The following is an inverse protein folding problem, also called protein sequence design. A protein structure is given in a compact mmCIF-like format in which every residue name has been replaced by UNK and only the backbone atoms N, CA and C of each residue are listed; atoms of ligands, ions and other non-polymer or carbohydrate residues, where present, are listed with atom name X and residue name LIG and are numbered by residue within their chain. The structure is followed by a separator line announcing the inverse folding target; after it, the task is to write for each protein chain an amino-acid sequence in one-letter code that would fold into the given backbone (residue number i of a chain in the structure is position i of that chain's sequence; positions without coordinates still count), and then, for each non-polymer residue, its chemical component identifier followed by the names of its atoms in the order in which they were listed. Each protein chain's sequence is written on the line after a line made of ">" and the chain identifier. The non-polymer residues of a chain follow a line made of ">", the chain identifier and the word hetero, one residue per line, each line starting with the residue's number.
data_IF_168021820096
#
_entry.id   IF_168021820096
#
_cell.length_a   1.000
_cell.length_b   1.000
_cell.length_c   1.000
_cell.angle_alpha   90.00
_cell.angle_beta   90.00
_cell.angle_gamma   90.00
#
_symmetry.space_group_name_H-M   'P 1'
#
loop_
_entity.id
_entity.type
_entity.pdbx_description
1 polymer ?
#
# COMPACT_ATOMS: atom_id res chain seq x y z
N UNK A 1 1.35 3.09 6.38
CA UNK A 1 2.12 2.93 7.94
C UNK A 1 2.06 1.46 8.62
N UNK A 2 2.61 0.63 9.07
CA UNK A 2 2.37 -0.56 9.57
C UNK A 2 1.35 -0.32 10.41
N UNK A 3 0.98 0.15 11.64
CA UNK A 3 0.19 0.77 12.56
C UNK A 3 -1.44 1.13 11.94
N UNK A 4 -0.96 1.81 10.70
CA UNK A 4 -2.59 1.95 9.97
C UNK A 4 -3.29 0.94 9.45
N UNK A 5 -2.27 -0.27 8.93
CA UNK A 5 -3.27 -1.58 8.57
C UNK A 5 -3.32 -2.52 9.65
N UNK A 6 -2.40 -2.54 10.71
CA UNK A 6 -2.93 -2.96 12.28
C UNK A 6 -4.37 -3.08 12.57
N UNK A 7 -4.49 -1.23 12.68
CA UNK A 7 -5.58 -0.49 13.15
C UNK A 7 -6.76 -0.82 11.97
N UNK A 8 -6.54 -1.10 10.55
CA UNK A 8 -7.59 -1.24 9.57
C UNK A 8 -7.91 -2.53 10.09
N UNK A 9 -7.42 -3.83 10.34
CA UNK A 9 -7.65 -5.25 10.39
C UNK A 9 -8.79 -5.42 11.53
N UNK A 10 -7.69 -4.66 12.74
CA UNK A 10 -8.80 -4.37 14.00
C UNK A 10 -10.29 -4.22 13.83
N UNK A 11 -10.28 -3.31 13.02
CA UNK A 11 -11.88 -2.46 13.12
C UNK A 11 -12.46 -3.56 12.32
N UNK A 12 -12.01 -4.38 11.07
CA UNK A 12 -12.81 -5.26 10.40
C UNK A 12 -13.16 -6.22 10.81
N UNK A 13 -12.46 -7.20 12.25
CA UNK A 13 -12.27 -7.70 12.62
C UNK A 13 -13.70 -7.37 13.71
N UNK A 14 -13.69 -6.09 14.24
CA UNK A 14 -15.23 -5.75 14.83
C UNK A 14 -16.28 -5.65 14.24
N UNK A 15 -16.40 -5.93 12.42
CA UNK A 15 -17.86 -5.76 12.07
C UNK A 15 -17.87 -6.97 10.85
N UNK A 16 -18.67 -8.11 12.27
CA UNK A 16 -19.16 -9.03 10.84
C UNK A 16 -20.30 -8.30 9.84
N UNK A 17 -20.11 -9.41 9.00
CA UNK A 17 -21.06 -9.02 7.55
C UNK A 17 -22.50 -8.98 7.58
N UNK A 18 -23.22 -8.19 7.32
CA UNK A 18 -24.48 -8.55 7.73
C UNK A 18 -24.98 -9.69 6.81
N UNK A 19 -26.54 -10.55 7.68
CA UNK A 19 -26.60 -11.96 7.27
C UNK A 19 -27.67 -11.05 6.36
N UNK A 20 -27.81 -12.11 5.48
CA UNK A 20 -28.77 -11.17 3.89
C UNK A 20 -29.67 -12.32 3.92
N UNK A 21 -31.02 -12.40 3.43
CA UNK A 21 -31.78 -13.23 2.48
C UNK A 21 -31.93 -13.15 1.29
N UNK A 22 -32.08 -14.33 0.47
CA UNK A 22 -31.73 -14.15 -0.72
C UNK A 22 -33.10 -14.23 -1.61
N UNK A 23 -33.75 -13.64 -2.96
CA UNK A 23 -34.60 -13.80 -3.90
C UNK A 23 -35.57 -14.74 -3.74
N UNK A 24 -34.72 -16.17 -3.37
CA UNK A 24 -35.11 -17.44 -3.18
C UNK A 24 -36.24 -17.46 -1.77
N UNK A 25 -35.62 -16.83 -1.12
CA UNK A 25 -36.01 -16.72 0.65
C UNK A 25 -34.71 -17.98 1.72
N UNK A 26 -34.02 -18.23 1.17
CA UNK A 26 -33.18 -18.39 1.99
C UNK A 26 -31.70 -17.69 2.41
N UNK A 27 -31.66 -18.39 3.35
CA UNK A 27 -29.89 -17.30 3.54
C UNK A 27 -28.62 -17.03 2.88
N UNK A 28 -27.93 -16.02 2.58
CA UNK A 28 -26.94 -16.19 1.89
C UNK A 28 -25.82 -16.13 3.35
N UNK A 29 -24.55 -16.54 2.59
CA UNK A 29 -23.53 -16.76 3.22
C UNK A 29 -23.25 -15.24 3.47
N UNK A 30 -22.80 -15.06 4.54
CA UNK A 30 -22.51 -13.48 5.42
C UNK A 30 -20.89 -13.34 4.78
N UNK A 31 -20.42 -12.57 3.68
CA UNK A 31 -19.24 -12.20 3.40
C UNK A 31 -18.77 -10.46 2.92
N UNK A 32 -17.82 -10.41 2.76
CA UNK A 32 -17.79 -8.89 2.25
C UNK A 32 -15.81 -8.45 2.12
N UNK A 33 -15.38 -8.07 1.14
CA UNK A 33 -14.34 -7.63 0.34
C UNK A 33 -14.01 -6.16 0.91
N UNK A 34 -12.49 -5.98 1.33
CA UNK A 34 -12.70 -4.78 1.94
C UNK A 34 -11.05 -4.24 1.35
N UNK A 35 -10.79 -3.33 0.44
CA UNK A 35 -9.07 -2.92 -0.01
C UNK A 35 -8.72 -1.93 1.08
N UNK A 36 -7.69 -2.41 1.57
CA UNK A 36 -7.08 -2.20 2.89
C UNK A 36 -5.60 -0.85 2.57
N UNK A 37 -5.35 0.54 2.36
CA UNK A 37 -4.43 0.78 1.73
C UNK A 37 -4.11 2.59 1.95
N UNK A 38 -2.76 2.88 1.31
CA UNK A 38 -3.15 4.71 1.71
C UNK A 38 -3.99 5.00 0.27
N UNK A 39 -5.03 5.33 0.58
CA UNK A 39 -5.85 5.88 -0.44
C UNK A 39 -5.10 7.55 -1.12
N UNK A 40 -3.48 7.70 -1.11
CA UNK A 40 -3.19 8.83 -1.49
C UNK A 40 -1.63 8.60 -2.20
N UNK A 41 -2.00 8.68 -3.65
CA UNK A 41 -0.98 8.68 -4.45
C UNK A 41 0.69 9.15 -4.06
N UNK A 42 1.69 8.44 -3.53
CA UNK A 42 2.82 9.09 -2.77
C UNK A 42 4.05 9.01 -4.77
N UNK A 43 4.62 10.16 -4.55
CA UNK A 43 5.81 10.06 -5.61
C UNK A 43 7.05 9.21 -5.44
N UNK A 44 7.40 8.15 -6.05
CA UNK A 44 8.43 6.94 -6.09
C UNK A 44 10.09 7.85 -6.24
N UNK A 45 10.17 8.99 -7.02
CA UNK A 45 11.05 9.55 -6.58
C UNK A 45 11.32 10.20 -5.41
N UNK A 46 10.31 10.65 -4.47
CA UNK A 46 10.08 11.30 -3.28
C UNK A 46 10.38 10.16 -1.94
N UNK A 47 9.44 9.07 -2.40
CA UNK A 47 10.08 7.86 -1.72
C UNK A 47 11.27 7.12 -1.32
N UNK A 48 12.05 6.97 -2.83
CA UNK A 48 13.52 6.95 -2.96
C UNK A 48 14.68 7.78 -1.93
N UNK A 49 14.16 8.82 -2.63
CA UNK A 49 14.96 10.18 -1.48
C UNK A 49 15.01 9.95 -0.26
N UNK A 50 13.81 9.97 -0.05
CA UNK A 50 13.82 9.69 1.22
C UNK A 50 14.26 8.60 2.21
N UNK A 51 14.32 7.59 1.77
CA UNK A 51 15.05 6.02 1.82
C UNK A 51 16.50 6.31 2.17
N UNK A 52 16.82 6.60 0.64
CA UNK A 52 18.53 6.84 0.60
C UNK A 52 19.11 7.88 1.97
N UNK A 53 18.66 8.91 2.21
CA UNK A 53 18.73 9.87 3.23
C UNK A 53 19.01 9.18 4.88
N UNK A 54 17.79 8.12 5.09
CA UNK A 54 17.47 7.11 6.42
C UNK A 54 19.24 6.48 6.39
N UNK A 55 18.57 5.82 5.33
CA UNK A 55 20.53 4.38 5.04
C UNK A 55 21.65 5.63 5.26
N UNK A 56 22.04 6.59 4.79
CA UNK A 56 22.65 7.13 5.11
C UNK A 56 22.94 7.94 6.65
N UNK A 57 21.81 8.25 7.40
CA UNK A 57 21.74 8.58 8.58
C UNK A 57 21.87 7.08 9.38
N UNK A 58 21.54 6.35 9.36
CA UNK A 58 21.80 5.07 9.65
C UNK A 58 23.21 4.68 9.60
N UNK A 59 24.05 4.96 8.81
CA UNK A 59 25.59 4.38 8.51
C UNK A 59 25.55 3.19 7.54
N UNK A 60 24.57 3.11 6.57
CA UNK A 60 24.39 2.03 5.88
C UNK A 60 24.95 2.60 4.31
N UNK A 61 24.62 3.14 4.09
CA UNK A 61 25.23 4.26 3.11
C UNK A 61 26.45 5.47 3.71
N UNK A 62 27.62 5.19 2.54
CA UNK A 62 28.35 6.63 2.49
C UNK A 62 27.92 8.33 2.90
N UNK A 63 28.28 8.92 3.17
CA UNK A 63 27.84 10.41 3.51
C UNK A 63 27.88 11.04 2.10
N UNK A 64 28.95 10.70 0.90
CA UNK A 64 29.02 10.97 -0.29
C UNK A 64 28.10 10.09 -1.47
N UNK A 65 27.49 9.14 -0.72
CA UNK A 65 26.94 8.07 -1.67
C UNK A 65 25.91 9.24 -2.91
N UNK A 66 26.52 8.84 -4.40
CA UNK A 66 25.56 9.42 -5.60
C UNK A 66 24.56 8.61 -5.83
N UNK A 67 23.22 8.85 -5.32
CA UNK A 67 22.40 8.89 -5.93
C UNK A 67 22.09 8.72 -7.58
N UNK A 68 22.69 9.51 -8.04
CA UNK A 68 22.27 9.63 -9.82
C UNK A 68 22.36 8.84 -10.51
N UNK A 69 24.28 8.14 -10.27
CA UNK A 69 24.90 7.30 -11.16
C UNK A 69 24.39 5.87 -10.68
N UNK A 70 23.58 6.06 -9.43
CA UNK A 70 23.00 4.63 -9.89
C UNK A 70 21.38 4.78 -9.86
N UNK A 71 20.87 5.09 -10.57
CA UNK A 71 19.44 5.81 -11.09
C UNK A 71 19.44 5.11 -12.60
N UNK A 72 18.43 4.08 -12.39
CA UNK A 72 18.20 3.77 -13.72
C UNK A 72 16.44 3.35 -13.87
N UNK A 73 16.11 4.98 -14.99
CA UNK A 73 14.74 4.89 -15.56
C UNK A 73 14.15 4.02 -16.53
N UNK A 74 13.54 3.11 -16.28
CA UNK A 74 12.96 2.59 -17.20
C UNK A 74 11.46 2.60 -18.02
N UNK A 75 11.20 2.16 -19.07
CA UNK A 75 9.85 2.53 -19.49
C UNK A 75 8.79 1.83 -18.82
N UNK A 76 7.53 2.33 -18.55
CA UNK A 76 6.20 1.23 -17.33
C UNK A 76 6.19 0.08 -18.53
N UNK A 77 6.01 -1.01 -17.31
CA UNK A 77 6.43 -2.28 -18.14
C UNK A 77 4.39 -2.92 -18.17
N UNK A 78 4.84 -4.08 -18.57
CA UNK A 78 3.58 -4.44 -18.74
C UNK A 78 3.10 -5.20 -17.58
N UNK A 79 2.03 -4.33 -16.61
CA UNK A 79 1.01 -4.80 -16.04
C UNK A 79 1.11 -3.62 -14.74
N UNK A 80 2.21 -2.53 -15.47
CA UNK A 80 2.24 -1.01 -14.10
C UNK A 80 0.76 -0.51 -14.44
N UNK A 81 0.74 -0.09 -13.44
CA UNK A 81 -0.69 0.65 -13.16
C UNK A 81 -0.48 2.54 -13.53
N UNK A 82 -0.86 3.40 -14.23
CA UNK A 82 -0.19 4.53 -13.95
C UNK A 82 -0.50 5.51 -12.80
N UNK A 83 -1.73 5.23 -12.07
CA UNK A 83 -2.47 5.89 -11.82
C UNK A 83 -3.20 4.59 -10.67
N UNK A 84 -3.06 4.17 -9.45
CA UNK A 84 -3.94 3.66 -8.36
C UNK A 84 -4.91 4.73 -7.60
N UNK A 85 -6.23 4.23 -7.57
CA UNK A 85 -7.39 4.69 -6.48
C UNK A 85 -7.24 3.66 -5.65
N UNK A 86 -6.88 3.79 -4.41
CA UNK A 86 -7.22 2.62 -3.42
C UNK A 86 -8.51 3.89 -2.12
#
# INVERSE_FOLDING_TARGET
>A
YIDDIVEGIVRVMQSAPKKLVGSDNLPLAPYKVYNIGNSKPENLLDFVDVLQQELIKAGVLPENYDFDSHKKLVPMQPGDVPVTYA
#
